data_IF_093297370354
#
_entry.id   IF_093297370354
#
_cell.length_a   1.000
_cell.length_b   1.000
_cell.length_c   1.000
_cell.angle_alpha   90.00
_cell.angle_beta   90.00
_cell.angle_gamma   90.00
#
_symmetry.space_group_name_H-M   'P 1'
#
loop_
_entity.id
_entity.type
_entity.pdbx_description
1 polymer ?
#
# COMPACT_ATOMS: atom_id res chain seq x y z
N UNK A 1 11.18 25.71 -3.72
CA UNK A 1 10.99 24.31 -2.61
C UNK A 1 9.97 24.85 -2.18
N UNK A 2 9.34 25.91 -1.13
CA UNK A 2 8.02 25.97 -0.82
C UNK A 2 6.56 26.20 -1.41
N UNK A 3 6.81 26.40 -2.43
CA UNK A 3 5.64 26.68 -3.62
C UNK A 3 5.28 24.90 -3.83
N UNK A 4 6.03 24.02 -3.98
CA UNK A 4 6.65 22.78 -4.74
C UNK A 4 6.05 21.87 -3.03
N UNK A 5 6.11 22.19 -1.74
CA UNK A 5 5.96 21.88 -0.78
C UNK A 5 4.71 21.99 -0.42
N UNK A 6 3.66 22.86 -0.92
CA UNK A 6 2.54 22.99 -0.94
C UNK A 6 1.62 21.77 -1.95
N UNK A 7 2.08 22.04 -2.78
CA UNK A 7 1.49 20.79 -3.96
C UNK A 7 1.28 19.26 -3.38
N UNK A 8 2.93 18.76 -2.44
CA UNK A 8 2.61 17.69 -2.46
C UNK A 8 1.44 17.73 -1.07
N UNK A 9 0.81 18.62 -0.90
CA UNK A 9 -0.90 18.13 0.04
C UNK A 9 -1.57 17.29 -0.73
N UNK A 10 -1.58 17.97 -1.87
CA UNK A 10 -2.70 17.92 -3.00
C UNK A 10 -2.51 16.23 -3.21
N UNK A 11 -1.82 15.67 -2.74
CA UNK A 11 -1.26 13.87 -3.45
C UNK A 11 -0.56 13.88 -4.44
N UNK A 12 -0.27 14.74 -5.00
CA UNK A 12 0.94 14.32 -6.21
C UNK A 12 2.40 14.63 -6.19
N UNK A 13 2.58 12.91 -6.13
CA UNK A 13 4.37 13.14 -5.43
C UNK A 13 4.88 12.34 -7.12
N UNK A 14 5.10 13.38 -7.84
CA UNK A 14 5.27 13.45 -9.55
C UNK A 14 7.12 13.85 -9.06
N UNK A 15 7.41 14.33 -8.85
CA UNK A 15 8.24 15.59 -8.77
C UNK A 15 9.90 14.36 -8.87
N UNK A 16 10.15 13.61 -8.25
CA UNK A 16 11.33 12.31 -7.90
C UNK A 16 11.17 11.84 -8.88
N UNK A 17 10.43 11.13 -9.68
CA UNK A 17 10.51 9.92 -10.92
C UNK A 17 10.58 10.82 -12.10
N UNK A 18 9.79 11.70 -12.51
CA UNK A 18 9.90 12.87 -13.62
C UNK A 18 11.39 13.35 -14.27
N UNK A 19 12.52 13.71 -12.80
CA UNK A 19 13.61 14.61 -13.50
C UNK A 19 14.28 13.14 -13.97
N UNK A 20 14.49 12.53 -13.47
CA UNK A 20 15.24 10.92 -13.74
C UNK A 20 14.75 10.59 -14.95
N UNK A 21 13.65 10.36 -15.53
CA UNK A 21 12.72 9.58 -16.84
C UNK A 21 13.69 10.72 -18.14
N UNK A 22 13.32 11.89 -17.71
CA UNK A 22 13.80 12.81 -19.09
C UNK A 22 15.28 12.82 -19.32
N UNK A 23 16.14 12.58 -18.58
CA UNK A 23 17.90 12.30 -18.81
C UNK A 23 17.90 11.22 -19.04
N UNK A 24 17.30 10.15 -18.37
CA UNK A 24 17.50 8.87 -18.62
C UNK A 24 17.04 8.17 -19.98
N UNK A 25 16.27 9.36 -20.82
CA UNK A 25 15.68 8.92 -22.44
C UNK A 25 16.70 9.50 -23.24
N UNK A 26 17.80 10.36 -22.73
CA UNK A 26 18.65 10.95 -23.29
C UNK A 26 19.77 10.03 -23.43
N UNK A 27 20.13 9.14 -22.54
CA UNK A 27 20.82 8.29 -22.60
C UNK A 27 20.40 6.65 -22.43
N UNK A 28 20.73 5.90 -23.62
CA UNK A 28 19.90 4.84 -23.93
C UNK A 28 20.99 3.42 -23.50
N UNK A 29 21.65 3.89 -23.27
CA UNK A 29 22.94 2.86 -22.60
C UNK A 29 22.44 2.09 -21.27
N UNK A 30 22.51 0.99 -21.23
CA UNK A 30 22.26 0.17 -19.66
C UNK A 30 22.88 0.41 -18.73
N UNK A 31 22.92 0.82 -17.95
CA UNK A 31 23.50 0.88 -16.68
C UNK A 31 23.40 0.30 -15.71
N UNK A 32 24.71 -0.65 -15.07
CA UNK A 32 24.70 -1.41 -14.18
C UNK A 32 24.14 -0.61 -13.17
N UNK A 33 23.30 -1.44 -11.78
CA UNK A 33 22.73 -1.10 -10.52
C UNK A 33 23.82 -0.43 -9.67
N UNK A 34 25.25 -0.27 -9.71
CA UNK A 34 26.08 -0.13 -8.88
C UNK A 34 26.74 1.21 -8.79
N UNK A 35 25.99 2.07 -9.68
CA UNK A 35 26.72 3.13 -9.79
C UNK A 35 25.69 4.46 -9.28
N UNK A 36 25.47 4.59 -8.40
CA UNK A 36 25.05 4.98 -7.34
C UNK A 36 25.51 6.80 -7.93
N UNK A 37 26.67 7.31 -7.07
CA UNK A 37 27.70 8.00 -7.67
C UNK A 37 27.66 9.09 -8.87
N UNK A 38 27.01 8.09 -9.76
CA UNK A 38 27.37 8.84 -10.79
C UNK A 38 25.71 9.24 -11.86
N UNK A 39 24.46 8.62 -10.98
CA UNK A 39 22.82 9.21 -10.72
C UNK A 39 23.19 10.88 -10.35
N UNK A 40 23.72 10.47 -9.23
CA UNK A 40 24.09 12.21 -8.26
C UNK A 40 25.00 13.14 -8.85
N UNK A 41 25.66 12.80 -10.02
CA UNK A 41 26.28 13.36 -10.60
C UNK A 41 25.55 14.16 -11.91
N UNK A 42 24.76 13.27 -12.37
CA UNK A 42 24.05 13.42 -13.50
C UNK A 42 22.76 14.29 -13.34
N UNK A 43 22.50 14.68 -12.03
CA UNK A 43 21.37 15.32 -11.18
C UNK A 43 21.97 16.71 -10.63
N UNK A 44 22.89 16.57 -10.86
CA UNK A 44 23.81 18.48 -10.81
C UNK A 44 23.14 19.07 -11.94
N UNK A 45 22.81 20.59 -11.88
CA UNK A 45 22.85 21.56 -12.73
C UNK A 45 21.50 21.07 -13.78
N UNK A 46 20.85 20.84 -13.08
CA UNK A 46 19.71 20.50 -13.85
C UNK A 46 18.52 21.41 -13.70
N UNK A 47 18.25 22.14 -15.20
CA UNK A 47 17.60 22.95 -15.11
C UNK A 47 15.62 22.63 -15.07
N UNK A 48 15.12 23.23 -13.96
CA UNK A 48 13.49 23.15 -13.82
C UNK A 48 12.61 23.96 -15.25
N UNK A 49 12.40 22.80 -16.12
CA UNK A 49 11.70 22.90 -17.25
C UNK A 49 10.27 23.20 -17.20
N UNK A 50 9.42 22.34 -16.65
CA UNK A 50 8.26 22.45 -16.39
C UNK A 50 7.58 21.15 -15.49
N UNK A 51 6.71 21.56 -15.22
CA UNK A 51 5.97 19.95 -14.20
C UNK A 51 4.37 20.18 -14.70
N UNK A 52 4.06 18.17 -14.97
CA UNK A 52 2.73 18.24 -15.47
C UNK A 52 2.17 17.33 -14.86
N UNK A 53 0.91 17.58 -13.45
CA UNK A 53 -0.06 16.60 -13.11
C UNK A 53 -1.27 16.27 -13.84
N UNK A 54 -0.78 14.50 -14.14
CA UNK A 54 -1.35 13.67 -14.47
C UNK A 54 -2.89 13.10 -13.36
N UNK A 55 -3.28 13.54 -13.63
CA UNK A 55 -4.48 12.47 -12.95
C UNK A 55 -5.29 11.66 -13.89
N UNK A 56 -5.21 10.27 -13.06
CA UNK A 56 -6.39 9.11 -13.34
C UNK A 56 -7.32 9.20 -12.75
N UNK A 57 -8.54 9.28 -13.30
CA UNK A 57 -9.98 9.70 -12.56
C UNK A 57 -10.80 8.09 -12.54
N UNK A 58 -11.31 7.53 -11.13
CA UNK A 58 -11.82 7.01 -11.08
C UNK A 58 -13.15 6.96 -11.74
N UNK A 59 -13.14 5.20 -12.42
CA UNK A 59 -14.38 5.11 -12.96
C UNK A 59 -15.39 5.54 -12.12
N UNK A 60 -16.72 6.45 -12.99
CA UNK A 60 -17.95 6.49 -12.40
C UNK A 60 -18.70 5.80 -11.01
N UNK A 61 -18.65 4.55 -11.71
CA UNK A 61 -19.72 3.28 -10.72
C UNK A 61 -18.97 2.84 -10.22
N UNK A 62 -17.26 3.07 -9.54
CA UNK A 62 -16.63 2.56 -8.77
C UNK A 62 -17.35 2.77 -6.82
N UNK A 63 -17.23 4.25 -6.87
CA UNK A 63 -18.45 4.86 -5.55
C UNK A 63 -19.63 4.13 -5.23
N UNK A 64 -20.95 3.94 -6.17
CA UNK A 64 -21.81 3.20 -5.77
C UNK A 64 -21.81 1.48 -5.37
N UNK A 65 -20.80 0.85 -6.25
CA UNK A 65 -20.49 -0.60 -6.07
C UNK A 65 -19.86 -0.48 -4.38
N UNK A 66 -19.00 0.32 -4.13
CA UNK A 66 -18.13 0.25 -2.68
C UNK A 66 -19.18 0.50 -1.73
N UNK A 67 -20.64 2.03 -1.98
CA UNK A 67 -22.04 2.00 -1.00
C UNK A 67 -22.30 0.79 -1.23
N UNK A 68 -23.13 0.25 -1.96
CA UNK A 68 -23.32 -1.35 -2.06
C UNK A 68 -22.81 -2.38 -1.47
N UNK A 69 -21.85 -2.35 -1.44
CA UNK A 69 -20.95 -3.35 -0.48
C UNK A 69 -20.84 -3.17 1.08
N UNK A 70 -20.84 -1.38 1.08
CA UNK A 70 -21.08 -1.35 2.60
C UNK A 70 -22.53 -1.45 3.23
N UNK A 71 -23.87 -1.42 2.32
CA UNK A 71 -25.21 -2.05 2.97
C UNK A 71 -25.00 -3.46 2.79
N UNK A 72 -24.31 -4.28 2.17
CA UNK A 72 -24.42 -5.73 2.24
C UNK A 72 -23.87 -5.96 3.29
N UNK A 73 -23.01 -5.43 4.11
CA UNK A 73 -22.10 -5.54 5.38
C UNK A 73 -20.70 -6.05 5.31
N UNK A 74 -20.03 -6.37 3.87
CA UNK A 74 -19.06 -5.99 3.56
C UNK A 74 -18.07 -4.84 3.01
N UNK A 75 -16.69 -5.05 3.94
CA UNK A 75 -15.54 -4.31 4.40
C UNK A 75 -15.08 -4.20 3.07
N UNK A 76 -14.71 -3.46 2.02
CA UNK A 76 -14.32 -3.28 0.65
C UNK A 76 -12.75 -2.41 1.83
N UNK A 77 -11.60 -3.32 1.17
CA UNK A 77 -10.23 -2.57 1.81
C UNK A 77 -9.44 -2.45 0.38
N UNK A 78 -8.51 -1.15 -0.10
CA UNK A 78 -7.88 -1.32 -1.17
C UNK A 78 -6.29 -1.31 -0.83
N UNK A 79 -5.41 -2.31 -1.72
CA UNK A 79 -4.32 -2.93 -1.54
C UNK A 79 -3.64 -2.20 -2.69
N UNK A 80 -2.99 -1.23 -2.73
CA UNK A 80 -2.23 -0.54 -3.80
C UNK A 80 -0.44 -0.61 -3.83
N UNK A 81 0.34 -0.10 -5.03
CA UNK A 81 1.74 -0.26 -5.53
C UNK A 81 1.69 1.41 -4.36
N UNK A 82 0.32 2.15 -4.79
CA UNK A 82 0.97 3.51 -4.82
C UNK A 82 1.45 3.81 -3.39
N UNK A 83 1.92 5.48 -3.87
CA UNK A 83 2.50 5.63 -1.96
C UNK A 83 0.87 6.22 -1.38
N UNK A 84 1.10 6.40 0.24
CA UNK A 84 -0.13 6.16 1.07
C UNK A 84 -0.74 7.69 0.90
N UNK A 85 -0.15 9.02 0.35
CA UNK A 85 -1.39 9.73 0.21
C UNK A 85 -1.89 9.81 -0.96
N UNK A 86 -1.42 8.83 -1.90
CA UNK A 86 -2.22 8.68 -3.26
C UNK A 86 -3.29 7.99 -3.34
N UNK A 87 -3.17 6.96 -2.15
CA UNK A 87 -3.99 5.80 -1.88
C UNK A 87 -4.81 6.50 -0.63
N UNK A 88 -5.21 7.37 0.43
CA UNK A 88 -5.67 7.97 1.38
C UNK A 88 -6.87 8.56 -0.01
N UNK A 89 -6.49 9.16 -0.88
CA UNK A 89 -7.02 10.69 -1.70
C UNK A 89 -7.86 9.79 -2.53
N UNK A 90 -6.99 8.37 -2.96
CA UNK A 90 -7.74 7.93 -3.62
C UNK A 90 -9.32 7.11 -2.89
N UNK A 91 -8.79 6.05 -2.00
CA UNK A 91 -10.27 5.55 -1.10
C UNK A 91 -10.62 6.63 -0.64
N UNK A 92 -10.71 8.00 -0.27
CA UNK A 92 -11.43 8.76 0.43
C UNK A 92 -12.64 9.76 -1.61
N UNK A 93 -12.40 9.56 -2.07
CA UNK A 93 -12.85 9.72 -3.27
C UNK A 93 -13.61 9.06 -4.12
N UNK A 94 -13.96 7.65 -3.33
CA UNK A 94 -14.32 6.96 -4.18
C UNK A 94 -15.16 5.87 -2.72
N UNK A 95 -15.14 6.41 -1.30
CA UNK A 95 -15.74 6.56 -0.50
C UNK A 95 -15.52 4.83 0.74
N UNK A 96 -14.46 4.36 0.29
CA UNK A 96 -13.79 3.37 1.57
C UNK A 96 -13.07 4.06 2.77
N UNK A 97 -12.71 5.50 2.83
CA UNK A 97 -12.82 6.19 4.16
C UNK A 97 -13.66 7.57 3.85
N UNK A 98 -14.16 8.40 5.00
CA UNK A 98 -14.50 9.29 4.97
C UNK A 98 -13.49 10.71 4.66
N UNK A 99 -13.84 11.65 4.79
CA UNK A 99 -12.96 12.61 4.84
C UNK A 99 -12.18 12.99 6.38
N UNK A 100 -13.18 12.73 7.23
CA UNK A 100 -12.34 13.07 8.58
C UNK A 100 -12.03 12.30 9.01
N UNK A 101 -12.11 10.75 8.73
CA UNK A 101 -10.85 9.87 8.66
C UNK A 101 -9.66 10.32 8.22
N UNK A 102 -9.18 10.90 7.31
CA UNK A 102 -7.85 10.79 6.41
C UNK A 102 -6.60 11.48 7.50
N UNK A 103 -6.88 12.42 8.23
CA UNK A 103 -6.14 13.31 9.12
C UNK A 103 -5.64 12.28 10.60
N UNK A 104 -6.45 11.20 10.93
CA UNK A 104 -6.21 10.41 11.58
C UNK A 104 -5.50 9.11 11.22
N UNK A 105 -6.23 8.73 10.07
CA UNK A 105 -5.23 7.87 8.98
C UNK A 105 -3.76 8.00 9.01
N UNK A 106 -3.74 8.93 8.57
CA UNK A 106 -1.83 9.72 8.64
C UNK A 106 -1.39 10.08 9.65
N UNK A 107 -2.14 10.44 11.34
CA UNK A 107 -1.54 10.45 12.01
C UNK A 107 -0.89 8.98 12.60
N UNK A 108 -1.98 8.20 12.45
CA UNK A 108 -1.85 6.57 13.19
C UNK A 108 -0.83 5.75 12.05
N UNK A 109 -0.81 5.94 10.75
CA UNK A 109 0.14 5.37 10.13
C UNK A 109 1.58 5.98 9.94
N UNK A 110 1.98 7.42 10.75
CA UNK A 110 3.21 7.96 11.31
C UNK A 110 3.53 7.34 12.58
N UNK A 111 2.52 6.77 13.10
CA UNK A 111 2.79 6.42 14.68
C UNK A 111 3.36 4.81 14.95
N UNK A 112 2.53 4.32 13.52
CA UNK A 112 3.13 2.82 13.21
C UNK A 112 4.39 2.52 12.59
N UNK A 113 5.17 3.44 11.79
CA UNK A 113 6.25 3.61 10.76
C UNK A 113 7.10 3.87 12.43
N UNK A 114 7.16 4.80 13.18
CA UNK A 114 8.21 5.76 13.65
C UNK A 114 8.15 4.12 15.00
N UNK A 115 7.05 3.71 15.55
CA UNK A 115 7.23 2.64 16.61
C UNK A 115 8.29 1.18 15.82
N UNK A 116 7.41 0.41 14.61
CA UNK A 116 8.15 -0.03 14.02
C UNK A 116 9.92 0.38 13.47
N UNK A 117 9.90 1.14 13.32
CA UNK A 117 11.29 1.50 13.08
C UNK A 117 11.94 1.34 14.19
N UNK A 118 11.65 2.11 15.59
CA UNK A 118 12.44 1.77 16.69
C UNK A 118 12.61 0.51 17.52
N UNK A 119 11.41 -0.38 17.13
CA UNK A 119 11.46 -1.77 17.74
C UNK A 119 11.20 -2.90 16.83
N UNK A 120 11.30 -3.03 15.40
CA UNK A 120 11.13 -3.97 14.81
C UNK A 120 10.00 -5.39 15.45
N UNK A 121 9.21 -4.87 15.90
CA UNK A 121 8.57 -5.96 16.90
C UNK A 121 6.79 -5.39 16.01
N UNK A 122 5.89 -6.70 16.13
CA UNK A 122 4.64 -6.71 16.33
C UNK A 122 3.71 -5.66 17.39
N UNK A 123 2.81 -5.06 16.50
CA UNK A 123 2.19 -4.30 17.98
C UNK A 123 0.76 -5.01 18.26
N UNK A 124 1.24 -5.11 19.05
CA UNK A 124 -0.64 -5.76 20.15
C UNK A 124 -1.37 -4.58 20.48
N UNK A 125 -0.81 -3.61 21.21
CA UNK A 125 -1.19 -3.07 22.38
C UNK A 125 -0.53 -1.25 22.08
N UNK A 126 -1.16 -0.53 23.05
CA UNK A 126 -0.32 0.78 22.77
C UNK A 126 -0.63 1.76 21.83
N UNK A 127 -0.99 1.60 20.88
CA UNK A 127 -1.40 2.38 19.74
C UNK A 127 -2.81 1.97 19.10
N UNK A 128 -3.82 2.69 18.49
CA UNK A 128 -5.10 2.40 18.10
C UNK A 128 -4.90 1.68 16.89
N UNK A 129 -5.63 0.87 16.03
CA UNK A 129 -5.70 0.23 15.44
C UNK A 129 -6.16 1.10 14.00
N UNK A 130 -4.94 0.80 13.22
CA UNK A 130 -5.02 2.24 12.13
C UNK A 130 -5.60 1.93 11.33
N UNK A 131 -6.12 3.12 10.46
CA UNK A 131 -6.94 2.99 8.58
C UNK A 131 -6.47 3.00 7.65
N UNK A 132 -5.07 3.42 7.70
CA UNK A 132 -3.51 3.28 6.38
C UNK A 132 -2.84 2.43 7.50
N UNK A 133 -1.68 1.97 6.41
CA UNK A 133 -0.57 1.54 6.27
C UNK A 133 0.63 1.48 5.36
N UNK A 134 1.62 1.50 5.29
CA UNK A 134 2.36 0.97 4.26
C UNK A 134 3.10 -0.32 4.37
N UNK A 135 2.79 -1.18 3.12
CA UNK A 135 3.37 -2.73 3.42
C UNK A 135 4.01 -3.24 4.09
N UNK A 136 5.45 -2.51 4.24
CA UNK A 136 6.67 -2.73 5.15
C UNK A 136 6.02 -3.22 6.70
N UNK A 137 5.60 -1.50 7.23
CA UNK A 137 5.12 -1.43 7.94
C UNK A 137 3.74 -2.33 8.56
N UNK A 138 3.05 -2.90 7.40
CA UNK A 138 1.87 -3.93 7.78
C UNK A 138 2.81 -5.01 8.38
N UNK A 139 3.32 -5.63 7.75
CA UNK A 139 3.78 -7.07 7.46
C UNK A 139 4.54 -7.25 8.85
N UNK A 140 5.59 -5.72 9.27
CA UNK A 140 5.95 -5.98 10.70
C UNK A 140 5.12 -5.85 11.81
N UNK A 141 4.10 -4.93 11.72
CA UNK A 141 2.84 -4.48 13.05
C UNK A 141 2.38 -6.07 12.84
N UNK A 142 1.98 -6.39 11.97
CA UNK A 142 1.32 -8.16 12.19
C UNK A 142 2.24 -9.32 12.24
N UNK A 143 3.32 -8.51 12.68
CA UNK A 143 4.32 -10.08 12.53
C UNK A 143 4.82 -11.14 11.47
N UNK A 144 4.25 -10.84 10.83
CA UNK A 144 4.21 -11.46 9.21
C UNK A 144 3.82 -12.86 9.43
N UNK A 145 4.17 -13.59 7.88
CA UNK A 145 3.89 -15.48 7.65
C UNK A 145 5.71 -15.93 8.50
N UNK A 146 5.18 -17.04 8.52
CA UNK A 146 6.38 -18.15 8.39
C UNK A 146 5.50 -19.36 7.55
N UNK A 147 6.39 -19.93 6.85
CA UNK A 147 6.89 -20.45 5.13
C UNK A 147 7.64 -21.33 5.64
N UNK A 148 6.83 -23.00 5.72
CA UNK A 148 7.79 -24.48 6.17
C UNK A 148 7.34 -25.17 4.79
N UNK A 149 8.37 -25.21 4.68
CA UNK A 149 8.54 -26.42 3.40
C UNK A 149 8.93 -27.69 4.14
N UNK A 150 7.83 -28.80 4.14
CA UNK A 150 7.71 -30.12 4.46
C UNK A 150 8.03 -30.69 2.90
N UNK A 151 8.14 -32.13 3.35
CA UNK A 151 8.12 -32.94 2.51
C UNK A 151 6.63 -33.51 1.28
N UNK A 152 5.46 -33.07 2.51
CA UNK A 152 4.54 -33.14 1.78
C UNK A 152 3.26 -31.95 1.40
N UNK A 153 3.51 -30.55 2.01
CA UNK A 153 3.23 -29.09 1.86
C UNK A 153 3.65 -28.19 2.54
N UNK A 154 3.60 -27.22 1.76
CA UNK A 154 3.74 -25.60 1.85
C UNK A 154 2.80 -25.45 3.62
N UNK A 155 3.64 -25.56 4.23
CA UNK A 155 2.70 -24.67 5.64
C UNK A 155 3.08 -23.90 5.92
N UNK A 156 2.00 -22.41 6.17
CA UNK A 156 1.73 -21.06 6.03
C UNK A 156 1.11 -21.17 7.59
N UNK A 157 2.08 -20.48 8.41
CA UNK A 157 1.20 -19.73 10.05
C UNK A 157 1.66 -18.21 9.83
N UNK A 158 0.09 -17.67 10.29
CA UNK A 158 0.61 -16.30 11.38
C UNK A 158 1.78 -16.24 12.43
N UNK A 159 2.65 -15.68 12.45
CA UNK A 159 3.53 -15.93 13.39
C UNK A 159 2.79 -14.41 14.73
N UNK A 160 2.27 -14.34 14.81
CA UNK A 160 1.13 -13.34 15.40
C UNK A 160 -0.05 -13.20 15.41
N UNK A 161 -0.56 -13.52 15.51
CA UNK A 161 -2.70 -14.00 15.84
C UNK A 161 -2.64 -12.70 16.69
N UNK A 162 -2.53 -12.05 17.39
CA UNK A 162 -2.95 -10.90 18.02
C UNK A 162 -2.87 -10.04 17.99
N UNK A 163 -1.55 -9.00 17.55
CA UNK A 163 -1.16 -8.39 16.80
C UNK A 163 -1.88 -8.34 14.87
N UNK A 164 -1.79 -9.34 14.27
CA UNK A 164 -2.73 -9.30 12.88
C UNK A 164 -4.04 -8.86 13.49
N UNK A 165 -5.00 -9.20 14.17
CA UNK A 165 -6.39 -9.54 14.64
C UNK A 165 -6.53 -7.44 15.12
N UNK A 166 -5.30 -6.93 15.35
CA UNK A 166 -5.09 -5.77 16.25
C UNK A 166 -5.35 -4.95 15.21
N UNK A 167 -4.36 -4.68 14.16
CA UNK A 167 -3.87 -4.12 13.01
C UNK A 167 -4.79 -4.49 12.15
N UNK A 168 -5.58 -5.25 12.01
CA UNK A 168 -6.59 -5.73 10.52
C UNK A 168 -7.57 -5.06 11.48
N UNK A 169 -8.05 -4.68 12.48
CA UNK A 169 -9.33 -3.86 12.70
C UNK A 169 -9.94 -3.24 12.02
N UNK A 170 -9.66 -1.96 11.92
CA UNK A 170 -9.89 -1.10 11.28
C UNK A 170 -9.40 -1.02 9.91
N UNK A 171 -8.60 -1.19 9.57
CA UNK A 171 -7.84 -1.38 8.38
C UNK A 171 -8.17 -1.69 7.28
N UNK A 172 -8.21 -0.67 6.40
CA UNK A 172 -9.02 -0.22 4.75
C UNK A 172 -7.85 0.17 3.80
N UNK A 173 -6.78 0.72 3.97
CA UNK A 173 -5.59 0.83 2.62
C UNK A 173 -4.54 0.61 3.12
N UNK A 174 -3.64 -0.39 2.41
CA UNK A 174 -2.38 -0.82 1.97
C UNK A 174 -2.05 0.18 1.02
N UNK A 175 -0.59 0.84 1.41
CA UNK A 175 0.22 1.23 0.09
C UNK A 175 1.32 0.63 -0.16
N UNK A 176 2.07 1.06 -0.94
CA UNK A 176 3.19 0.29 -0.76
C UNK A 176 3.47 -1.26 -0.86
N UNK A 177 1.90 -2.00 -1.10
CA UNK A 177 1.97 -3.19 -0.74
C UNK A 177 2.62 -4.08 -1.96
N UNK A 178 3.58 -4.80 -1.81
CA UNK A 178 3.97 -5.99 -1.73
C UNK A 178 2.98 -7.08 -2.04
N UNK A 179 3.39 -8.31 -3.36
CA UNK A 179 2.21 -9.00 -3.78
C UNK A 179 2.46 -10.06 -2.20
N UNK A 180 3.21 -9.95 -1.28
CA UNK A 180 3.59 -10.59 -0.31
C UNK A 180 2.55 -10.25 0.86
N UNK A 181 2.48 -8.86 1.05
CA UNK A 181 1.50 -8.13 1.79
C UNK A 181 -0.19 -8.40 1.26
N UNK A 182 -0.31 -8.55 -0.25
CA UNK A 182 -1.87 -8.88 -0.09
C UNK A 182 -1.68 -10.24 0.31
N UNK A 183 -0.72 -11.47 -0.02
CA UNK A 183 -1.22 -12.68 0.50
C UNK A 183 -1.05 -12.39 1.84
N UNK A 184 -0.73 -11.69 2.73
CA UNK A 184 -0.42 -12.13 4.29
C UNK A 184 -1.71 -11.28 4.83
N UNK A 185 -2.62 -10.27 4.42
CA UNK A 185 -3.46 -9.98 4.57
C UNK A 185 -4.78 -10.99 3.99
N UNK A 186 -4.57 -11.52 3.01
CA UNK A 186 -6.42 -12.41 2.31
C UNK A 186 -6.16 -13.78 3.06
N UNK A 187 -4.76 -14.42 3.81
CA UNK A 187 -4.40 -15.85 4.29
C UNK A 187 -4.94 -15.19 5.86
N UNK A 188 -4.54 -14.10 6.69
CA UNK A 188 -4.78 -13.69 7.67
C UNK A 188 -6.38 -13.50 7.66
N UNK A 189 -6.90 -13.00 7.26
CA UNK A 189 -8.59 -12.64 7.19
C UNK A 189 -9.21 -14.11 7.21
N UNK A 190 -8.86 -15.46 6.36
CA UNK A 190 -9.50 -16.11 6.25
C UNK A 190 -8.66 -16.85 7.66
N UNK A 191 -8.16 -17.30 8.48
CA UNK A 191 -7.78 -17.18 9.09
C UNK A 191 -8.74 -16.68 10.28
N UNK A 192 -9.20 -15.69 10.87
CA UNK A 192 -9.96 -15.27 11.43
C UNK A 192 -11.45 -15.40 11.15
N UNK A 193 -11.69 -16.47 10.40
CA UNK A 193 -12.86 -17.03 9.62
C UNK A 193 -13.61 -16.26 8.83
N UNK A 194 -13.04 -14.92 8.46
CA UNK A 194 -13.83 -14.41 7.12
C UNK A 194 -13.90 -14.76 5.94
N UNK A 195 -14.84 -14.68 5.21
CA UNK A 195 -14.88 -14.91 3.84
C UNK A 195 -14.09 -13.79 3.04
N UNK A 196 -13.52 -13.83 2.20
CA UNK A 196 -12.67 -13.08 1.30
C UNK A 196 -12.61 -13.06 -0.43
N UNK A 197 -12.82 -12.10 -0.80
CA UNK A 197 -12.93 -11.90 -1.92
C UNK A 197 -11.84 -10.83 -2.44
N UNK A 198 -11.43 -11.21 -3.51
CA UNK A 198 -9.86 -10.49 -4.03
C UNK A 198 -10.23 -10.30 -5.75
N UNK A 199 -10.30 -8.85 -5.97
CA UNK A 199 -9.85 -8.50 -7.37
C UNK A 199 -9.13 -8.06 -7.80
N UNK A 200 -8.32 -8.11 -9.20
CA UNK A 200 -6.89 -7.67 -9.26
C UNK A 200 -6.43 -8.02 -11.22
N UNK A 201 -5.95 -7.39 -11.41
CA UNK A 201 -5.60 -7.40 -12.90
C UNK A 201 -4.04 -7.77 -13.34
N UNK A 202 -3.26 -8.24 -12.61
CA UNK A 202 -1.63 -8.43 -12.21
C UNK A 202 -1.41 -9.80 -11.99
N UNK A 203 -0.16 -10.13 -12.61
CA UNK A 203 0.58 -11.45 -11.91
C UNK A 203 0.99 -11.03 -10.35
N UNK A 204 1.21 -9.65 -10.07
CA UNK A 204 1.15 -9.48 -8.74
C UNK A 204 0.23 -10.48 -7.62
N UNK A 205 -1.14 -9.74 -8.31
CA UNK A 205 -2.07 -10.69 -7.28
C UNK A 205 -2.95 -12.24 -7.61
N UNK A 206 -1.92 -12.74 -8.67
CA UNK A 206 -2.51 -14.12 -8.45
C UNK A 206 -1.97 -14.82 -7.09
N UNK A 207 -0.93 -14.85 -6.62
CA UNK A 207 -0.78 -15.58 -4.79
C UNK A 207 -2.04 -15.07 -3.78
N UNK A 208 -2.73 -13.54 -3.95
CA UNK A 208 -3.86 -13.60 -3.39
C UNK A 208 -5.18 -14.16 -3.46
N UNK A 209 -5.19 -13.72 -5.10
CA UNK A 209 -6.21 -14.35 -6.07
C UNK A 209 -6.76 -15.95 -5.79
N UNK A 210 -5.58 -16.73 -5.49
CA UNK A 210 -5.54 -18.33 -5.22
C UNK A 210 -6.07 -18.03 -4.10
N UNK A 211 -5.14 -17.66 -3.13
CA UNK A 211 -5.36 -17.60 -1.86
C UNK A 211 -7.37 -17.35 -1.17
N UNK A 212 -7.99 -16.35 -2.21
CA UNK A 212 -8.97 -16.18 -1.44
C UNK A 212 -10.19 -17.06 -1.78
N UNK A 213 -11.55 -16.95 -0.80
CA UNK A 213 -12.19 -17.90 -1.82
C UNK A 213 -12.73 -17.63 -2.40
N UNK A 214 -13.12 -16.16 -2.99
CA UNK A 214 -13.64 -15.63 -4.72
C UNK A 214 -12.85 -14.66 -5.55
N UNK A 215 -11.78 -14.99 -5.95
CA UNK A 215 -11.23 -14.30 -6.83
C UNK A 215 -11.77 -13.69 -8.03
N UNK A 216 -11.44 -12.31 -8.72
CA UNK A 216 -11.97 -11.62 -10.07
C UNK A 216 -10.58 -11.40 -10.35
N UNK A 217 -10.44 -12.04 -11.68
CA UNK A 217 -9.55 -11.27 -12.46
C UNK A 217 -10.11 -10.36 -13.54
N UNK A 218 -9.49 -9.14 -13.33
CA UNK A 218 -10.34 -7.81 -14.36
C UNK A 218 -9.09 -7.57 -15.54
#
# INVERSE_FOLDING_TARGET
LKKLTKMNRQGIDIIGQIKIIIKIKACEEKFPEKDLPFFQELAKDLIFGFMIGIRDNNRPEVPGAIAACGRAGITVRMVTGDNINTALSISRDVGIISADQVPDARKLAKQYRDEVEKNNKPIRTGLDSPVALEGEIFRVACGGLTKTKTDKALDIVLNDSEAFKHTVKRLKVIARASPEDKFLLVFGLKQMNNIVAVTGDGTNDAPALKQAHVGFEA
#
